data_IF_070070713655
#
_entry.id   IF_070070713655
#
_cell.length_a   1.000
_cell.length_b   1.000
_cell.length_c   1.000
_cell.angle_alpha   90.00
_cell.angle_beta   90.00
_cell.angle_gamma   90.00
#
_symmetry.space_group_name_H-M   'P 1'
#
loop_
_entity.id
_entity.type
_entity.pdbx_description
1 polymer ?
#
# COMPACT_ATOMS: atom_id res chain seq x y z
N UNK A 1 -37.45 -22.89 -13.69
CA UNK A 1 -35.67 -22.42 -13.44
C UNK A 1 -35.90 -21.03 -13.23
N UNK A 2 -36.11 -20.13 -14.34
CA UNK A 2 -36.08 -18.92 -14.55
C UNK A 2 -36.37 -17.72 -13.11
N UNK A 3 -37.13 -18.19 -12.21
CA UNK A 3 -37.66 -17.77 -10.78
C UNK A 3 -37.00 -17.88 -9.47
N UNK A 4 -35.70 -19.65 -9.76
CA UNK A 4 -34.92 -19.76 -9.06
C UNK A 4 -34.17 -19.18 -9.32
N UNK A 5 -33.32 -18.99 -10.38
CA UNK A 5 -31.96 -18.14 -11.24
C UNK A 5 -32.23 -16.49 -10.41
N UNK A 6 -33.63 -16.05 -10.10
CA UNK A 6 -33.30 -14.93 -9.54
C UNK A 6 -33.53 -14.22 -8.40
N UNK A 7 -34.36 -15.52 -7.44
CA UNK A 7 -33.82 -15.24 -6.16
C UNK A 7 -32.27 -15.76 -5.68
N UNK A 8 -31.54 -16.43 -6.71
CA UNK A 8 -29.81 -16.50 -6.27
C UNK A 8 -28.87 -15.34 -6.36
N UNK A 9 -29.52 -14.36 -7.71
CA UNK A 9 -29.00 -13.54 -7.88
C UNK A 9 -29.17 -12.18 -7.39
N UNK A 10 -30.58 -12.25 -6.58
CA UNK A 10 -30.60 -10.93 -5.28
C UNK A 10 -30.37 -10.92 -4.19
N UNK A 11 -30.02 -12.60 -3.55
CA UNK A 11 -29.18 -12.52 -2.73
C UNK A 11 -27.83 -12.41 -2.60
N UNK A 12 -27.27 -12.80 -3.57
CA UNK A 12 -25.85 -11.90 -4.02
C UNK A 12 -25.78 -10.80 -3.94
N UNK A 13 -26.85 -9.66 -3.81
CA UNK A 13 -26.63 -8.76 -4.22
C UNK A 13 -26.80 -7.78 -2.21
N UNK A 14 -26.38 -8.81 -1.44
CA UNK A 14 -26.79 -8.28 -0.27
C UNK A 14 -25.29 -7.71 0.16
N UNK A 15 -24.20 -8.00 -0.17
CA UNK A 15 -22.93 -7.50 0.16
C UNK A 15 -22.81 -6.47 1.67
N UNK A 16 -23.33 -6.65 2.24
CA UNK A 16 -23.29 -5.36 3.41
C UNK A 16 -21.81 -5.77 3.81
N UNK A 17 -21.17 -4.04 3.93
CA UNK A 17 -19.39 -4.18 4.61
C UNK A 17 -19.35 -4.69 5.43
N UNK A 18 -18.87 -6.00 5.33
CA UNK A 18 -18.24 -6.37 6.67
C UNK A 18 -17.18 -5.50 7.51
N UNK A 19 -18.08 -5.57 8.73
CA UNK A 19 -17.51 -4.55 9.97
C UNK A 19 -16.14 -4.49 9.88
N UNK A 20 -15.49 -5.61 9.16
CA UNK A 20 -13.88 -6.28 9.74
C UNK A 20 -13.25 -5.09 9.21
N UNK A 21 -14.01 -4.20 8.11
CA UNK A 21 -13.25 -2.89 7.25
C UNK A 21 -13.66 -1.87 7.49
N UNK A 22 -13.52 -1.55 8.71
CA UNK A 22 -13.97 -0.08 8.91
C UNK A 22 -13.12 0.01 10.12
N UNK A 23 -12.41 1.84 9.87
CA UNK A 23 -11.40 1.87 11.31
C UNK A 23 -11.80 1.72 12.85
N UNK A 24 -11.02 1.75 13.75
CA UNK A 24 -11.30 1.34 14.94
C UNK A 24 -12.13 2.78 15.75
N UNK A 25 -12.15 4.15 14.96
CA UNK A 25 -12.16 4.38 15.13
C UNK A 25 -12.83 5.93 14.45
N UNK A 26 -13.86 6.78 14.78
CA UNK A 26 -14.15 7.74 14.08
C UNK A 26 -13.04 9.15 13.39
N UNK A 27 -11.85 8.59 13.71
CA UNK A 27 -10.93 10.00 13.75
C UNK A 27 -10.63 10.40 12.15
N UNK A 28 -10.65 11.72 11.95
CA UNK A 28 -10.76 12.60 10.56
C UNK A 28 -9.12 11.86 10.05
N UNK A 29 -8.46 12.11 11.01
CA UNK A 29 -6.71 12.02 10.68
C UNK A 29 -6.55 10.23 10.62
N UNK A 30 -6.70 9.25 11.07
CA UNK A 30 -7.03 7.67 10.50
C UNK A 30 -7.50 7.66 9.14
N UNK A 31 -8.67 8.42 9.04
CA UNK A 31 -9.31 8.42 7.62
C UNK A 31 -8.60 9.00 6.13
N UNK A 32 -7.50 9.84 6.55
CA UNK A 32 -6.73 10.44 6.24
C UNK A 32 -5.47 9.43 5.82
N UNK A 33 -5.31 8.72 6.55
CA UNK A 33 -4.02 7.70 6.48
C UNK A 33 -4.33 6.89 5.30
N UNK A 34 -5.30 6.38 5.85
CA UNK A 34 -6.07 5.07 4.77
C UNK A 34 -6.28 5.90 3.11
N UNK A 35 -6.88 6.73 3.05
CA UNK A 35 -7.23 6.96 2.08
C UNK A 35 -6.27 7.44 0.97
N UNK A 36 -4.79 7.75 1.82
CA UNK A 36 -3.56 7.54 1.41
C UNK A 36 -2.86 6.18 0.47
N UNK A 37 -3.42 5.29 1.77
CA UNK A 37 -2.31 4.27 1.51
C UNK A 37 -3.64 3.24 0.64
N UNK A 38 -4.61 3.77 0.27
CA UNK A 38 -5.62 3.09 -0.76
C UNK A 38 -5.77 3.36 -2.07
N UNK A 39 -5.75 5.39 -1.96
CA UNK A 39 -5.85 6.12 -3.03
C UNK A 39 -4.88 6.66 -3.91
N UNK A 40 -4.04 6.89 -2.89
CA UNK A 40 -2.57 7.54 -3.38
C UNK A 40 -1.15 6.85 -2.87
N UNK A 41 -1.64 5.49 -3.31
CA UNK A 41 -0.41 4.70 -2.57
C UNK A 41 0.75 4.72 -3.43
N UNK A 42 1.93 5.40 -2.98
CA UNK A 42 3.37 5.01 -3.89
C UNK A 42 4.30 3.58 -3.27
N UNK A 43 3.23 2.57 -2.57
CA UNK A 43 4.32 1.25 -1.98
C UNK A 43 5.04 0.66 -3.70
N UNK A 44 4.08 0.31 -4.43
CA UNK A 44 4.07 -0.35 -5.49
C UNK A 44 5.27 0.47 -6.51
N UNK A 45 5.48 2.08 -6.62
CA UNK A 45 6.69 2.02 -7.30
C UNK A 45 7.66 1.94 -6.95
N UNK A 46 7.73 2.23 -5.19
CA UNK A 46 8.55 2.08 -4.30
C UNK A 46 9.56 0.62 -4.29
N UNK A 47 8.49 -0.31 -4.14
CA UNK A 47 8.51 -1.28 -3.80
C UNK A 47 9.34 -1.82 -5.41
N UNK A 48 8.81 -1.61 -6.36
CA UNK A 48 9.31 -2.22 -7.92
C UNK A 48 11.11 -1.62 -7.86
N UNK A 49 11.33 0.02 -7.27
CA UNK A 49 12.75 0.00 -7.40
C UNK A 49 13.66 -0.30 -6.32
N UNK A 50 13.09 -0.93 -5.57
CA UNK A 50 13.36 -1.52 -4.65
C UNK A 50 13.76 -3.26 -4.73
N UNK A 51 12.92 -3.87 -5.13
CA UNK A 51 12.65 -5.47 -5.15
C UNK A 51 12.97 -5.98 -6.42
N UNK A 52 12.82 -5.34 -7.75
CA UNK A 52 12.89 -5.46 -8.99
C UNK A 52 14.13 -4.75 -9.60
N UNK A 53 14.84 -3.52 -9.43
CA UNK A 53 15.32 -2.76 -9.96
C UNK A 53 17.45 -3.11 -9.35
N UNK A 54 16.93 -2.80 -7.73
CA UNK A 54 17.87 -2.75 -7.33
C UNK A 54 18.43 -4.68 -6.53
N UNK A 55 17.41 -5.13 -6.14
CA UNK A 55 16.92 -6.48 -6.54
C UNK A 55 17.61 -7.12 -4.95
N UNK A 56 18.45 -7.92 -4.70
CA UNK A 56 18.89 -8.55 -3.45
C UNK A 56 19.71 -7.93 -2.94
N UNK A 57 19.80 -7.49 -1.43
CA UNK A 57 20.90 -6.22 -0.33
C UNK A 57 21.63 -7.26 0.76
N UNK A 58 22.37 -7.94 0.57
CA UNK A 58 23.11 -8.87 1.56
C UNK A 58 24.16 -7.54 2.15
N UNK A 59 24.15 -7.51 3.81
CA UNK A 59 24.69 -6.65 3.90
C UNK A 59 26.45 -6.44 3.15
N UNK A 60 26.87 -5.35 3.24
CA UNK A 60 28.01 -5.31 2.53
C UNK A 60 28.29 -5.39 1.11
N UNK A 61 27.20 -5.50 0.10
CA UNK A 61 26.57 -5.89 -1.20
C UNK A 61 26.97 -4.02 -1.39
N UNK A 62 26.85 -4.44 -3.04
CA UNK A 62 26.80 -2.98 -3.72
C UNK A 62 25.81 -2.78 -4.05
N UNK A 63 24.46 -3.68 -3.70
CA UNK A 63 23.47 -3.44 -4.11
C UNK A 63 22.60 -2.74 -2.74
N UNK A 64 23.40 -3.06 -1.41
CA UNK A 64 22.99 -2.34 -0.61
C UNK A 64 23.13 -1.15 -0.50
N UNK A 65 24.27 -0.32 -0.71
CA UNK A 65 25.02 0.36 -1.04
C UNK A 65 24.00 2.08 -1.82
N UNK A 66 23.93 0.68 -2.97
CA UNK A 66 22.92 1.40 -4.47
C UNK A 66 21.44 1.94 -3.26
N UNK A 67 20.88 1.08 -2.55
CA UNK A 67 20.06 1.05 -2.07
C UNK A 67 19.85 2.01 -0.86
N UNK A 68 21.18 2.30 -0.22
CA UNK A 68 21.13 3.36 0.67
C UNK A 68 21.01 4.79 0.12
N UNK A 69 21.74 4.88 -0.99
CA UNK A 69 22.01 5.84 -1.85
C UNK A 69 20.21 6.48 -2.78
N UNK A 70 19.77 5.29 -2.95
CA UNK A 70 18.61 5.34 -2.76
C UNK A 70 17.40 5.71 -2.06
N UNK A 71 17.31 5.12 -0.99
CA UNK A 71 16.73 5.57 -0.12
C UNK A 71 17.18 6.92 0.58
N UNK A 72 17.81 7.53 0.78
CA UNK A 72 18.73 8.96 1.03
C UNK A 72 18.04 9.92 0.30
N UNK A 73 17.76 9.87 -1.46
CA UNK A 73 17.59 10.63 -2.10
C UNK A 73 15.76 10.75 -2.11
N UNK A 74 15.39 9.43 -1.77
CA UNK A 74 13.83 9.64 -1.45
C UNK A 74 13.17 10.45 -0.79
N UNK A 75 13.90 10.49 0.88
CA UNK A 75 13.88 10.91 2.11
C UNK A 75 14.41 12.50 1.69
N UNK A 76 14.98 13.25 1.59
CA UNK A 76 15.57 14.04 0.80
C UNK A 76 14.49 14.98 0.37
N UNK A 77 14.01 14.18 -0.80
CA UNK A 77 13.11 14.80 -1.78
C UNK A 77 11.70 14.51 -1.50
N UNK A 78 11.59 14.09 0.68
CA UNK A 78 10.65 14.27 1.17
C UNK A 78 10.68 15.71 2.10
N UNK A 79 11.92 16.22 2.06
CA UNK A 79 12.42 17.03 3.27
C UNK A 79 13.11 17.00 3.98
N UNK A 80 13.31 15.34 4.49
CA UNK A 80 13.66 14.90 5.52
C UNK A 80 15.31 14.62 5.63
N UNK A 81 16.24 14.77 6.51
CA UNK A 81 17.91 14.85 6.47
C UNK A 81 17.98 13.70 6.57
N UNK A 82 19.51 13.40 5.87
CA UNK A 82 19.48 11.97 5.77
C UNK A 82 21.30 12.35 6.35
N UNK A 83 21.52 11.44 6.86
CA UNK A 83 22.64 10.96 7.71
C UNK A 83 23.21 9.42 7.18
N UNK A 84 23.76 9.32 6.16
CA UNK A 84 24.65 7.80 5.74
C UNK A 84 25.87 7.08 6.52
#
# INVERSE_FOLDING_TARGET
>A
MRRIALVIFVSISQVAPLSAQQLATDNSILRAIWNEAMNNSQLEPMAQALLDSIGPRLTGSPQMERAQAWAAERLENWGVSVRL
#
